data_IF_801770850127
#
_entry.id   IF_801770850127
#
_cell.length_a   1.000
_cell.length_b   1.000
_cell.length_c   1.000
_cell.angle_alpha   90.00
_cell.angle_beta   90.00
_cell.angle_gamma   90.00
#
_symmetry.space_group_name_H-M   'P 1'
#
loop_
_entity.id
_entity.type
_entity.pdbx_description
1 polymer ?
#
# COMPACT_ATOMS: atom_id res chain seq x y z
N UNK A 1 -13.42 0.08 7.18
CA UNK A 1 -14.43 0.68 6.74
C UNK A 1 -15.01 0.63 5.51
N UNK A 2 -16.37 0.10 4.93
CA UNK A 2 -16.52 0.64 3.29
C UNK A 2 -17.04 1.73 3.08
N UNK A 3 -16.62 2.44 1.68
CA UNK A 3 -16.86 3.47 1.42
C UNK A 3 -18.65 3.41 0.97
N UNK A 4 -19.41 4.07 1.07
CA UNK A 4 -20.58 4.79 0.64
C UNK A 4 -20.58 4.09 -0.91
N UNK A 5 -21.37 3.85 -1.29
CA UNK A 5 -22.25 3.65 -2.80
C UNK A 5 -21.64 4.56 -3.87
N UNK A 6 -21.30 5.07 -4.54
CA UNK A 6 -21.87 6.01 -6.05
C UNK A 6 -23.25 6.90 -5.87
N UNK A 7 -24.00 5.90 -5.65
CA UNK A 7 -25.58 5.97 -5.87
C UNK A 7 -25.65 7.17 -4.84
N UNK A 8 -25.63 6.42 -3.91
CA UNK A 8 -25.56 7.45 -2.26
C UNK A 8 -24.88 8.89 -2.51
N UNK A 9 -23.78 9.01 -2.73
CA UNK A 9 -22.80 10.29 -2.75
C UNK A 9 -23.37 10.82 -3.55
N UNK A 10 -23.68 10.63 -5.00
CA UNK A 10 -24.19 11.03 -5.97
C UNK A 10 -25.63 12.11 -5.56
N UNK A 11 -26.49 11.21 -5.26
CA UNK A 11 -27.72 11.88 -4.52
C UNK A 11 -27.78 13.12 -3.25
N UNK A 12 -26.80 12.74 -2.67
CA UNK A 12 -26.61 13.76 -1.56
C UNK A 12 -26.10 14.87 -2.24
N UNK A 13 -25.10 14.38 -3.34
CA UNK A 13 -24.51 16.48 -3.93
C UNK A 13 -25.62 16.49 -4.83
N UNK A 14 -26.35 16.19 -5.45
CA UNK A 14 -27.29 16.33 -6.30
C UNK A 14 -28.35 17.75 -5.22
N UNK A 15 -28.95 16.69 -4.32
CA UNK A 15 -29.70 17.38 -3.00
C UNK A 15 -28.89 19.09 -2.91
N UNK A 16 -27.71 18.87 -2.50
CA UNK A 16 -27.02 19.88 -2.06
C UNK A 16 -26.30 20.82 -2.99
N UNK A 17 -25.97 20.72 -4.19
CA UNK A 17 -26.26 21.72 -5.42
C UNK A 17 -27.70 22.19 -6.01
N UNK A 18 -28.91 21.10 -5.75
CA UNK A 18 -30.25 21.80 -5.65
C UNK A 18 -30.36 23.69 -5.42
N UNK A 19 -29.52 23.53 -4.40
CA UNK A 19 -29.57 25.03 -3.43
C UNK A 19 -30.51 25.32 -2.25
N UNK A 20 -31.12 24.17 -2.34
CA UNK A 20 -32.38 25.02 -1.06
C UNK A 20 -32.25 24.12 0.53
N UNK A 21 -31.04 23.66 0.50
CA UNK A 21 -30.37 22.58 1.78
C UNK A 21 -29.06 22.97 2.47
N UNK A 22 -28.88 23.12 3.57
CA UNK A 22 -27.34 23.45 3.84
C UNK A 22 -26.85 21.67 4.74
N UNK A 23 -25.78 21.82 4.86
CA UNK A 23 -24.90 20.73 4.79
C UNK A 23 -25.38 19.90 5.86
N UNK A 24 -26.01 20.76 6.63
CA UNK A 24 -26.88 19.92 8.68
C UNK A 24 -28.04 19.26 7.52
N UNK A 25 -28.87 20.06 7.04
CA UNK A 25 -30.21 19.17 6.82
C UNK A 25 -29.96 17.73 5.48
N UNK A 26 -28.87 18.37 4.18
CA UNK A 26 -28.83 17.28 3.69
C UNK A 26 -28.05 15.73 4.72
N UNK A 27 -27.19 16.10 5.73
CA UNK A 27 -26.52 14.94 6.68
C UNK A 27 -27.69 14.45 7.46
N UNK A 28 -28.97 15.10 7.97
CA UNK A 28 -30.12 14.90 8.74
C UNK A 28 -30.87 13.93 7.63
N UNK A 29 -31.00 14.02 6.26
CA UNK A 29 -32.16 13.66 5.67
C UNK A 29 -31.77 12.44 4.92
N UNK A 30 -30.12 12.37 4.43
CA UNK A 30 -29.27 10.90 4.09
C UNK A 30 -29.20 10.29 5.52
N UNK A 31 -29.66 10.71 6.53
CA UNK A 31 -28.94 10.27 7.83
C UNK A 31 -26.72 9.85 7.74
N UNK A 32 -26.50 10.72 7.33
CA UNK A 32 -24.76 10.42 7.38
C UNK A 32 -24.61 11.94 8.21
N UNK A 33 -23.19 11.72 8.35
CA UNK A 33 -22.28 12.59 9.26
C UNK A 33 -22.36 13.77 8.20
N UNK A 34 -21.93 14.80 9.16
CA UNK A 34 -21.72 16.15 8.37
C UNK A 34 -20.48 16.23 7.40
N UNK A 35 -19.55 15.23 8.13
CA UNK A 35 -18.44 15.44 7.87
C UNK A 35 -18.29 14.79 6.81
N UNK A 36 -19.30 13.44 6.18
CA UNK A 36 -19.40 12.69 5.22
C UNK A 36 -19.93 13.55 3.78
N UNK A 37 -20.52 14.46 3.76
CA UNK A 37 -21.46 15.54 3.12
C UNK A 37 -20.33 16.63 3.06
N UNK A 38 -19.61 17.20 3.61
CA UNK A 38 -18.38 18.13 3.58
C UNK A 38 -17.49 17.59 3.11
N UNK A 39 -17.10 16.33 2.44
CA UNK A 39 -16.09 15.55 2.37
C UNK A 39 -15.90 16.01 0.92
N UNK A 40 -17.48 15.18 0.69
CA UNK A 40 -17.73 14.75 -0.79
C UNK A 40 -18.13 16.04 -1.56
N UNK A 41 -18.78 17.29 -0.85
CA UNK A 41 -18.58 18.54 -1.38
C UNK A 41 -17.28 19.07 -1.74
N UNK A 42 -16.25 18.80 -1.54
CA UNK A 42 -14.93 19.36 -1.07
C UNK A 42 -14.25 18.41 -2.49
N UNK A 43 -14.42 17.17 -2.17
CA UNK A 43 -13.72 16.20 -3.65
C UNK A 43 -14.43 16.50 -4.45
N UNK A 44 -16.18 16.76 -4.84
CA UNK A 44 -16.35 17.48 -5.94
C UNK A 44 -15.90 18.34 -6.72
N UNK A 45 -15.30 19.33 -5.86
CA UNK A 45 -14.72 20.60 -6.11
C UNK A 45 -13.71 20.68 -6.62
N UNK A 46 -12.80 19.63 -5.50
CA UNK A 46 -11.14 19.76 -5.76
C UNK A 46 -11.01 18.50 -7.35
N UNK A 47 -12.01 17.63 -7.80
CA UNK A 47 -11.19 16.21 -8.26
C UNK A 47 -12.44 15.70 -9.25
N UNK A 48 -13.34 16.68 -9.32
CA UNK A 48 -14.62 16.39 -10.35
C UNK A 48 -15.22 15.18 -9.74
N UNK A 49 -14.84 14.04 -9.34
CA UNK A 49 -15.20 12.68 -8.63
C UNK A 49 -15.88 12.35 -7.50
N UNK A 50 -16.91 11.44 -7.22
CA UNK A 50 -17.68 10.63 -6.24
C UNK A 50 -16.91 9.51 -5.64
N UNK A 51 -15.93 8.94 -6.81
CA UNK A 51 -15.58 7.77 -6.86
C UNK A 51 -14.81 7.58 -5.47
N UNK A 52 -14.53 6.60 -4.56
CA UNK A 52 -14.02 6.24 -3.26
C UNK A 52 -12.50 6.43 -4.50
N UNK A 53 -11.52 6.61 -3.28
CA UNK A 53 -10.09 6.95 -3.35
C UNK A 53 -10.13 5.12 -3.47
N UNK A 54 -9.29 4.66 -4.36
CA UNK A 54 -8.76 3.31 -4.66
C UNK A 54 -7.67 3.45 -3.21
N UNK A 55 -8.39 2.10 -2.69
CA UNK A 55 -7.15 2.19 -0.98
C UNK A 55 -5.38 1.55 -1.50
N UNK A 56 -5.26 2.77 -2.07
CA UNK A 56 -3.51 3.01 -2.13
C UNK A 56 -2.71 2.24 -1.08
N UNK A 57 -3.05 0.61 -1.07
CA UNK A 57 -2.30 0.22 -0.42
C UNK A 57 -0.62 0.08 0.54
N UNK A 58 -0.33 1.12 1.79
CA UNK A 58 0.37 1.05 2.51
C UNK A 58 1.22 2.26 1.63
N UNK A 59 2.50 2.71 2.41
CA UNK A 59 3.51 3.49 2.12
C UNK A 59 4.14 2.27 0.82
N UNK A 60 4.63 3.31 -0.36
CA UNK A 60 5.27 2.19 -1.26
C UNK A 60 6.81 1.88 -0.67
N UNK A 61 7.13 0.55 -1.13
CA UNK A 61 8.54 -0.31 -0.56
C UNK A 61 9.55 0.86 -0.66
N UNK A 62 10.80 0.96 0.05
CA UNK A 62 12.03 1.61 -0.46
C UNK A 62 12.53 1.48 -1.50
N UNK A 63 12.22 0.46 -1.92
CA UNK A 63 12.72 -0.24 -3.17
C UNK A 63 11.80 0.15 -4.48
N UNK A 64 10.79 0.57 -4.28
CA UNK A 64 9.95 1.42 -5.55
C UNK A 64 10.56 1.85 -6.35
N UNK A 65 10.59 1.81 -7.61
CA UNK A 65 11.99 2.59 -8.46
C UNK A 65 12.90 1.70 -8.70
N UNK A 66 13.35 0.74 -7.92
CA UNK A 66 14.93 0.20 -8.08
C UNK A 66 14.10 -1.20 -8.73
N UNK A 67 12.97 -0.86 -9.21
CA UNK A 67 13.02 -2.64 -9.48
C UNK A 67 13.82 -3.46 -10.80
N UNK A 68 14.03 -2.20 -11.54
CA UNK A 68 15.14 -3.44 -12.57
C UNK A 68 16.56 -3.46 -12.37
N UNK A 69 16.92 -2.75 -11.26
CA UNK A 69 18.50 -3.16 -10.51
C UNK A 69 18.45 -4.30 -9.87
N UNK A 70 17.02 -4.56 -9.43
CA UNK A 70 17.21 -5.48 -8.07
C UNK A 70 16.54 -6.78 -8.92
N UNK A 71 16.19 -6.53 -10.29
CA UNK A 71 15.76 -7.62 -11.23
C UNK A 71 16.77 -8.22 -11.66
N UNK A 72 17.87 -7.20 -11.88
CA UNK A 72 19.39 -7.51 -13.09
C UNK A 72 20.16 -7.73 -11.55
N UNK A 73 20.04 -7.74 -10.45
CA UNK A 73 21.00 -8.37 -9.54
C UNK A 73 20.33 -9.63 -8.74
N UNK A 74 19.28 -10.17 -9.02
CA UNK A 74 18.60 -11.65 -8.83
C UNK A 74 18.65 -12.71 -9.80
N UNK A 75 18.75 -11.91 -11.10
CA UNK A 75 19.22 -12.38 -12.30
C UNK A 75 21.08 -13.36 -12.16
N UNK A 76 21.96 -12.29 -11.79
CA UNK A 76 23.05 -12.39 -11.61
C UNK A 76 23.69 -13.39 -10.57
N UNK A 77 22.95 -13.29 -9.39
CA UNK A 77 22.92 -14.41 -7.81
C UNK A 77 21.71 -14.80 -7.95
N UNK A 78 21.30 -15.75 -8.31
CA UNK A 78 19.81 -16.67 -8.70
C UNK A 78 20.02 -17.71 -7.07
N UNK A 79 21.45 -18.17 -6.89
CA UNK A 79 21.72 -18.46 -5.43
C UNK A 79 22.16 -17.79 -4.09
N UNK A 80 21.72 -16.92 -3.86
CA UNK A 80 22.05 -15.60 -3.12
C UNK A 80 20.25 -15.86 -1.78
N UNK A 81 20.84 -15.77 -0.54
CA UNK A 81 20.09 -15.84 0.09
C UNK A 81 19.39 -14.38 0.20
N UNK A 82 18.25 -13.74 1.57
CA UNK A 82 17.98 -12.56 1.72
C UNK A 82 18.87 -12.32 2.56
N UNK A 83 19.64 -12.23 3.35
CA UNK A 83 20.28 -11.34 3.85
C UNK A 83 21.80 -11.29 3.31
N UNK A 84 22.02 -11.82 2.33
CA UNK A 84 23.42 -11.78 1.40
C UNK A 84 22.59 -10.51 0.47
N UNK A 85 21.59 -10.68 -0.13
CA UNK A 85 20.70 -9.83 -1.08
C UNK A 85 21.30 -8.69 -0.22
N UNK A 86 20.52 -8.19 0.67
CA UNK A 86 20.25 -7.17 1.39
C UNK A 86 21.63 -6.42 2.02
N UNK A 87 22.42 -7.31 2.15
CA UNK A 87 24.07 -6.95 2.18
C UNK A 87 24.83 -6.00 0.88
N UNK A 88 24.53 -6.84 -0.18
CA UNK A 88 24.87 -6.48 -1.46
C UNK A 88 24.36 -5.09 -2.00
N UNK A 89 23.24 -4.98 -1.10
CA UNK A 89 22.14 -3.86 -1.91
C UNK A 89 22.61 -2.62 -0.48
N UNK A 90 22.84 -2.58 0.68
CA UNK A 90 23.26 -1.71 1.16
C UNK A 90 24.66 -1.30 0.85
N UNK A 91 26.04 -2.00 0.32
CA UNK A 91 26.80 -1.71 -0.46
C UNK A 91 26.76 -1.40 -1.33
N UNK A 92 25.91 -1.51 -2.39
CA UNK A 92 25.76 -1.03 -4.12
C UNK A 92 25.01 0.51 -3.48
N UNK A 93 24.34 0.31 -2.89
CA UNK A 93 23.17 1.85 -2.74
C UNK A 93 23.23 2.66 -1.28
N UNK A 94 24.35 1.99 0.01
CA UNK A 94 24.15 2.78 1.12
C UNK A 94 23.14 2.86 2.10
N UNK A 95 21.71 2.25 1.29
CA UNK A 95 20.31 1.81 1.96
C UNK A 95 20.60 0.40 2.95
N UNK A 96 20.04 0.56 3.95
CA UNK A 96 19.85 -0.50 4.89
C UNK A 96 18.51 -1.17 4.85
N UNK A 97 18.38 -2.35 3.98
CA UNK A 97 16.86 -3.17 4.40
C UNK A 97 16.97 -4.60 5.37
N UNK A 98 15.89 -4.28 5.76
CA UNK A 98 15.37 -5.86 6.16
C UNK A 98 15.23 -7.22 5.41
N UNK A 99 15.54 -7.99 5.93
CA UNK A 99 15.02 -9.28 5.41
C UNK A 99 13.81 -9.66 4.82
N UNK A 100 12.78 -9.27 5.80
CA UNK A 100 11.56 -9.29 5.43
C UNK A 100 10.98 -8.15 4.15
N UNK A 101 11.34 -6.70 4.43
CA UNK A 101 11.44 -5.85 3.23
C UNK A 101 11.98 -6.13 1.76
N UNK A 102 12.83 -7.05 1.50
CA UNK A 102 13.22 -7.80 0.56
C UNK A 102 12.13 -8.55 0.01
N UNK A 103 12.31 -9.89 1.07
CA UNK A 103 11.02 -10.76 0.43
C UNK A 103 9.93 -10.04 0.48
N UNK A 104 9.38 -9.77 0.82
CA UNK A 104 8.21 -8.83 -0.01
C UNK A 104 8.17 -8.25 -0.93
N UNK A 105 9.56 -7.42 -1.45
CA UNK A 105 9.71 -6.96 -2.48
C UNK A 105 9.81 -7.69 -3.51
N UNK A 106 10.65 -8.83 -3.35
CA UNK A 106 10.77 -9.82 -4.56
C UNK A 106 9.74 -10.59 -4.53
N UNK A 107 8.83 -11.25 -3.91
CA UNK A 107 7.32 -11.49 -3.61
C UNK A 107 6.53 -10.70 -4.62
N UNK A 108 6.53 -9.49 -4.68
CA UNK A 108 5.84 -8.37 -5.51
C UNK A 108 6.08 -8.01 -6.98
N UNK A 109 7.51 -8.05 -7.12
CA UNK A 109 7.71 -8.53 -8.26
C UNK A 109 8.03 -9.88 -8.99
N UNK A 110 7.52 -10.73 -8.76
CA UNK A 110 7.09 -12.24 -9.07
C UNK A 110 8.54 -12.83 -9.36
N UNK A 111 9.57 -12.42 -8.28
CA UNK A 111 10.75 -12.70 -8.81
C UNK A 111 10.75 -14.11 -8.08
N UNK A 112 10.28 -15.12 -8.25
CA UNK A 112 10.13 -16.11 -7.76
C UNK A 112 11.66 -16.97 -7.85
N UNK A 113 12.22 -16.61 -6.81
CA UNK A 113 13.68 -17.73 -6.48
C UNK A 113 13.37 -19.37 -7.10
N UNK A 114 13.51 -19.49 -7.79
CA UNK A 114 13.01 -21.34 -8.85
C UNK A 114 13.91 -21.94 -7.17
N UNK A 115 13.19 -22.74 -6.35
CA UNK A 115 13.68 -23.61 -5.42
C UNK A 115 14.41 -24.59 -6.44
N UNK A 116 15.53 -24.75 -5.82
CA UNK A 116 16.24 -25.94 -6.42
C UNK A 116 16.23 -26.64 -4.98
N UNK A 117 15.66 -27.75 -5.07
CA UNK A 117 15.32 -28.61 -3.83
C UNK A 117 16.47 -28.97 -3.26
N UNK A 118 17.01 -28.22 -2.36
CA UNK A 118 18.21 -29.20 -1.52
C UNK A 118 17.40 -29.10 -0.29
N UNK A 119 17.62 -30.29 0.79
CA UNK A 119 16.49 -31.56 1.68
C UNK A 119 17.02 -30.51 2.90
N UNK A 120 15.89 -30.46 3.51
CA UNK A 120 15.46 -29.93 4.82
C UNK A 120 16.90 -29.92 5.82
N UNK A 121 17.50 -29.14 6.39
CA UNK A 121 18.12 -29.19 7.28
C UNK A 121 17.79 -28.01 8.32
N UNK A 122 16.89 -28.79 9.19
CA UNK A 122 16.48 -28.08 10.39
C UNK A 122 17.38 -27.51 11.29
N UNK A 123 17.72 -26.31 10.98
CA UNK A 123 18.51 -25.70 12.81
C UNK A 123 17.34 -23.98 12.47
N UNK A 124 16.79 -23.98 13.47
CA UNK A 124 16.68 -23.46 14.51
C UNK A 124 17.70 -22.88 15.22
N UNK A 125 16.93 -21.24 15.66
CA UNK A 125 17.34 -20.14 16.65
C UNK A 125 16.55 -19.38 16.31
N UNK A 126 16.37 -19.14 18.03
CA UNK A 126 15.14 -17.68 18.37
C UNK A 126 16.73 -16.78 18.59
N UNK A 127 16.09 -15.33 18.20
CA UNK A 127 16.72 -14.31 19.24
C UNK A 127 15.77 -12.87 18.80
N UNK A 128 14.87 -13.31 20.10
CA UNK A 128 14.70 -12.30 21.12
C UNK A 128 15.83 -10.64 21.08
N UNK A 129 15.11 -9.93 20.75
CA UNK A 129 16.33 -8.89 21.10
C UNK A 129 15.41 -7.75 22.02
N UNK A 130 15.94 -8.18 23.27
CA UNK A 130 15.77 -7.31 24.66
C UNK A 130 16.19 -6.06 24.36
N UNK A 131 15.68 -5.38 24.77
CA UNK A 131 15.92 -3.19 24.78
C UNK A 131 15.59 -3.56 26.62
N UNK A 132 16.63 -2.56 26.42
CA UNK A 132 16.67 -1.91 28.31
C UNK A 132 16.96 -3.21 29.25
#
# INVERSE_FOLDING_TARGET
>A
MKPYSIDLREKIISVYEAGNTSIRKVAERFKVSKNTVQNLVKRKREKGTLEPSVATGGKPSQLSGYEQQIEEMVAEHLDYTLAEYCEYWEEKTGVRLSESAMCRFLQKQKLTLKKKQYEAVKQGQKLHKKKG
#
